data_IF_756012862853
#
_entry.id   IF_756012862853
#
_cell.length_a   1.000
_cell.length_b   1.000
_cell.length_c   1.000
_cell.angle_alpha   90.00
_cell.angle_beta   90.00
_cell.angle_gamma   90.00
#
_symmetry.space_group_name_H-M   'P 1'
#
loop_
_entity.id
_entity.type
_entity.pdbx_description
1 polymer ?
#
# COMPACT_ATOMS: atom_id res chain seq x y z
N UNK A 1 -9.68 -13.74 29.70
CA UNK A 1 -10.51 -14.86 30.61
C UNK A 1 -10.06 -15.12 31.64
N UNK A 2 -9.24 -16.50 31.43
CA UNK A 2 -8.50 -17.01 32.23
C UNK A 2 -7.61 -16.44 33.90
N UNK A 3 -6.83 -15.11 33.03
CA UNK A 3 -6.05 -14.76 34.68
C UNK A 3 -7.04 -13.93 35.40
N UNK A 4 -7.84 -13.05 34.65
CA UNK A 4 -9.14 -12.67 35.37
C UNK A 4 -9.51 -13.27 36.16
N UNK A 5 -10.10 -14.51 35.85
CA UNK A 5 -11.02 -15.88 36.79
C UNK A 5 -9.60 -16.21 37.97
N UNK A 6 -8.75 -16.21 37.37
CA UNK A 6 -7.91 -17.15 38.62
C UNK A 6 -7.40 -15.55 39.24
N UNK A 7 -7.60 -14.61 39.07
CA UNK A 7 -7.12 -13.53 40.25
C UNK A 7 -8.14 -13.27 41.11
N UNK A 8 -9.58 -13.59 40.64
CA UNK A 8 -10.53 -13.22 41.06
C UNK A 8 -10.99 -14.41 41.66
N UNK A 9 -10.82 -15.81 41.68
CA UNK A 9 -11.18 -16.93 42.44
C UNK A 9 -9.61 -17.15 43.76
N UNK A 10 -8.66 -16.81 43.56
CA UNK A 10 -8.07 -16.88 44.80
C UNK A 10 -7.27 -15.85 45.89
N UNK A 11 -6.54 -16.07 46.68
CA UNK A 11 -6.14 -14.96 47.62
C UNK A 11 -5.82 -13.79 47.27
N UNK A 12 -5.29 -13.14 45.72
CA UNK A 12 -4.96 -12.37 45.64
C UNK A 12 -6.33 -11.18 44.74
N UNK A 13 -7.31 -11.99 45.54
CA UNK A 13 -8.50 -10.80 44.79
C UNK A 13 -8.48 -9.03 45.16
N UNK A 14 -8.03 -9.49 46.57
CA UNK A 14 -7.99 -7.90 47.00
C UNK A 14 -6.51 -7.12 46.52
N UNK A 15 -6.02 -7.66 45.31
CA UNK A 15 -4.78 -7.09 44.68
C UNK A 15 -5.13 -6.91 43.58
N UNK A 16 -6.24 -6.67 42.77
CA UNK A 16 -6.17 -7.15 41.26
C UNK A 16 -6.84 -5.60 41.02
N UNK A 17 -5.91 -4.64 40.12
CA UNK A 17 -6.42 -3.41 39.72
C UNK A 17 -7.26 -3.85 38.74
N UNK A 18 -8.09 -3.25 38.41
CA UNK A 18 -9.30 -3.32 36.72
C UNK A 18 -8.97 -2.61 36.28
N UNK A 19 -8.15 -1.72 35.92
CA UNK A 19 -7.49 -0.79 35.16
C UNK A 19 -6.01 -1.44 34.08
N UNK A 20 -6.48 -1.78 33.44
CA UNK A 20 -5.22 -2.69 31.91
C UNK A 20 -4.23 -1.97 32.11
N UNK A 21 -4.03 -0.46 32.40
CA UNK A 21 -3.01 0.69 31.75
C UNK A 21 -2.63 0.96 30.19
N UNK A 22 -3.27 0.74 29.73
CA UNK A 22 -3.56 0.45 28.10
C UNK A 22 -4.91 0.91 27.30
N UNK A 23 -4.34 2.13 26.45
CA UNK A 23 -5.30 2.28 25.43
C UNK A 23 -5.29 1.45 24.14
N UNK A 24 -6.06 0.90 23.79
CA UNK A 24 -6.83 0.00 22.74
C UNK A 24 -7.65 1.20 21.56
N UNK A 25 -7.34 1.14 20.81
CA UNK A 25 -8.71 2.02 19.61
C UNK A 25 -8.90 1.30 19.04
N UNK A 26 -10.43 1.06 19.75
CA UNK A 26 -11.61 0.18 19.77
C UNK A 26 -12.71 0.85 18.45
N UNK A 27 -12.90 0.85 17.50
CA UNK A 27 -13.75 1.21 16.54
C UNK A 27 -14.56 0.06 16.14
N UNK A 28 -15.78 -0.20 16.76
CA UNK A 28 -16.12 -1.66 16.45
C UNK A 28 -17.20 -1.59 15.04
N UNK A 29 -17.68 -0.87 14.54
CA UNK A 29 -18.60 -0.73 13.21
C UNK A 29 -17.12 -1.07 12.22
N UNK A 30 -16.21 -0.98 12.44
CA UNK A 30 -15.19 -1.38 11.22
C UNK A 30 -14.28 -2.36 11.71
N UNK A 31 -13.70 -2.52 12.60
CA UNK A 31 -12.90 -3.74 14.21
C UNK A 31 -13.71 -4.90 13.46
N UNK A 32 -14.57 -4.86 13.25
CA UNK A 32 -15.40 -6.18 13.69
C UNK A 32 -16.05 -6.79 12.43
N UNK A 33 -14.96 -7.04 11.47
CA UNK A 33 -15.45 -7.49 10.48
C UNK A 33 -15.51 -9.51 10.06
N UNK A 34 -15.70 -10.10 11.12
CA UNK A 34 -15.46 -11.22 11.07
C UNK A 34 -14.08 -12.02 10.03
N UNK A 35 -13.00 -11.33 10.16
CA UNK A 35 -12.39 -11.62 9.34
C UNK A 35 -10.85 -12.78 9.32
N UNK A 36 -11.45 -13.29 10.60
CA UNK A 36 -10.50 -14.92 11.18
C UNK A 36 -11.55 -15.83 11.18
N UNK A 37 -12.88 -15.65 10.61
CA UNK A 37 -14.06 -16.64 10.35
C UNK A 37 -13.04 -17.96 9.49
N UNK A 38 -12.09 -17.56 8.93
CA UNK A 38 -11.34 -18.73 8.07
C UNK A 38 -10.34 -19.48 8.54
N UNK A 39 -9.92 -19.08 10.07
CA UNK A 39 -8.66 -19.12 10.82
C UNK A 39 -9.34 -19.91 12.23
N UNK A 40 -10.35 -19.48 12.68
CA UNK A 40 -11.39 -19.64 13.81
C UNK A 40 -12.95 -19.74 13.66
N UNK A 41 -13.81 -20.89 14.48
CA UNK A 41 -14.94 -20.88 14.28
C UNK A 41 -15.77 -19.57 15.16
N UNK A 42 -15.47 -18.79 14.93
CA UNK A 42 -15.58 -17.53 15.88
C UNK A 42 -15.25 -16.31 15.08
N UNK A 43 -16.40 -15.08 15.03
CA UNK A 43 -16.07 -13.65 15.11
C UNK A 43 -15.43 -12.75 15.81
N UNK A 44 -13.72 -12.43 15.84
CA UNK A 44 -13.53 -11.63 16.48
C UNK A 44 -13.84 -10.06 16.41
N UNK A 45 -13.15 -9.14 17.06
CA UNK A 45 -12.88 -8.04 16.93
C UNK A 45 -11.35 -7.24 16.76
N UNK A 46 -10.89 -6.48 16.16
CA UNK A 46 -9.61 -5.97 15.97
C UNK A 46 -9.16 -4.48 15.99
N UNK A 47 -8.52 -3.75 17.27
CA UNK A 47 -8.42 -2.51 17.44
C UNK A 47 -7.74 -1.74 15.70
N UNK A 48 -8.53 -0.89 15.95
CA UNK A 48 -7.66 -0.44 14.43
C UNK A 48 -6.40 0.98 14.62
N UNK A 49 -5.98 0.45 13.77
CA UNK A 49 -4.62 2.07 13.85
C UNK A 49 -4.94 2.97 14.24
N UNK A 50 -4.48 3.55 14.81
CA UNK A 50 -3.99 5.56 15.13
C UNK A 50 -3.85 5.73 13.82
N UNK A 51 -4.67 7.04 13.22
CA UNK A 51 -4.11 8.15 11.79
C UNK A 51 -4.84 9.30 11.79
N UNK A 52 -3.72 9.73 11.41
CA UNK A 52 -3.86 11.58 11.05
C UNK A 52 -4.43 12.34 12.19
N UNK A 53 -4.96 13.85 12.62
CA UNK A 53 -5.18 14.52 13.22
C UNK A 53 -5.75 13.85 14.50
N UNK A 54 -6.87 13.49 13.94
CA UNK A 54 -7.98 12.67 14.43
C UNK A 54 -7.30 11.21 15.96
N UNK A 55 -6.30 10.59 15.21
CA UNK A 55 -6.18 9.41 15.83
C UNK A 55 -5.02 10.24 16.96
N UNK A 56 -3.88 11.08 16.80
CA UNK A 56 -3.19 12.12 17.73
C UNK A 56 -3.89 12.68 18.78
N UNK A 57 -5.39 13.34 18.64
CA UNK A 57 -6.13 13.84 19.32
C UNK A 57 -6.53 13.13 20.61
N UNK A 58 -6.95 11.67 19.95
CA UNK A 58 -7.58 10.73 20.76
C UNK A 58 -6.49 10.27 21.56
N UNK A 59 -5.07 9.84 21.42
CA UNK A 59 -4.57 9.64 22.03
C UNK A 59 -3.71 10.50 22.96
N UNK A 60 -3.96 12.03 22.58
CA UNK A 60 -3.73 12.97 23.67
C UNK A 60 -4.62 13.25 24.70
N UNK A 61 -6.04 12.68 24.31
CA UNK A 61 -6.97 12.41 25.05
C UNK A 61 -6.93 11.50 26.24
N UNK A 62 -6.72 10.60 25.61
CA UNK A 62 -6.40 9.20 26.87
C UNK A 62 -5.05 9.16 28.07
N UNK A 63 -4.30 9.45 26.79
CA UNK A 63 -2.71 9.79 27.47
C UNK A 63 -2.49 10.82 28.65
N UNK A 64 -2.85 11.99 27.89
CA UNK A 64 -2.63 13.55 28.05
C UNK A 64 -1.23 13.83 28.22
N UNK A 65 -0.56 15.23 28.63
CA UNK A 65 0.80 15.72 28.78
C UNK A 65 0.99 16.46 27.03
N UNK A 66 -0.21 16.63 25.94
CA UNK A 66 0.33 16.72 24.85
C UNK A 66 -1.00 17.36 24.30
N UNK A 67 -0.63 18.08 23.39
CA UNK A 67 -1.57 19.13 22.30
C UNK A 67 -2.83 19.73 23.17
N UNK A 68 -1.88 20.40 24.28
CA UNK A 68 -3.19 21.10 25.56
C UNK A 68 -4.25 20.26 26.06
N UNK A 69 -4.10 18.53 26.09
CA UNK A 69 -4.76 17.73 27.39
C UNK A 69 -4.00 17.84 28.33
N UNK A 70 -4.74 17.55 29.60
CA UNK A 70 -4.03 17.43 30.99
C UNK A 70 -4.11 16.11 31.08
N UNK A 71 -2.94 15.78 31.94
CA UNK A 71 -2.80 14.24 32.21
C UNK A 71 -4.21 13.69 33.03
N UNK A 72 -4.44 12.66 32.46
CA UNK A 72 -5.33 12.17 33.12
C UNK A 72 -5.68 11.29 34.57
N UNK A 73 -6.63 11.12 35.10
CA UNK A 73 -6.47 10.70 36.65
C UNK A 73 -6.12 8.92 36.43
N UNK A 74 -6.82 8.40 35.90
CA UNK A 74 -6.65 6.78 35.24
C UNK A 74 -5.40 6.99 33.85
N UNK A 75 -4.10 6.04 34.60
CA UNK A 75 -2.78 6.49 34.06
C UNK A 75 -3.09 5.34 32.69
N UNK A 76 -2.50 5.80 31.77
CA UNK A 76 -2.30 4.88 30.96
C UNK A 76 -0.69 5.05 30.10
N UNK A 77 -0.24 4.47 30.18
CA UNK A 77 1.19 4.27 29.90
C UNK A 77 1.76 3.53 28.04
N UNK A 78 1.36 2.38 27.69
CA UNK A 78 0.85 2.14 26.55
C UNK A 78 -0.30 2.55 25.45
N UNK A 79 0.07 2.55 24.38
CA UNK A 79 -1.52 2.63 23.22
C UNK A 79 -1.16 1.54 22.24
N UNK A 80 -2.20 1.25 21.69
CA UNK A 80 -2.44 0.31 20.84
C UNK A 80 -3.64 0.36 19.91
N UNK A 81 -3.66 0.22 18.03
CA UNK A 81 -2.78 -0.29 17.35
C UNK A 81 -1.66 0.77 16.53
N UNK A 82 -0.19 0.85 16.65
CA UNK A 82 0.43 1.67 15.68
C UNK A 82 0.73 0.35 14.45
N UNK A 83 0.81 1.48 12.96
CA UNK A 83 1.01 1.03 11.50
C UNK A 83 1.31 1.60 11.05
N UNK A 84 3.07 1.67 10.66
CA UNK A 84 3.75 2.75 9.83
C UNK A 84 3.16 2.17 8.36
N UNK A 85 2.34 1.13 8.13
CA UNK A 85 2.03 1.22 6.60
C UNK A 85 1.30 1.93 6.77
N UNK A 86 0.01 1.92 7.10
CA UNK A 86 -1.49 3.31 7.68
C UNK A 86 -0.83 4.60 7.63
N UNK A 87 0.15 4.48 8.89
CA UNK A 87 0.38 5.67 9.52
C UNK A 87 1.53 5.95 10.54
N UNK A 88 2.70 6.36 9.39
CA UNK A 88 3.56 6.50 10.14
C UNK A 88 4.05 7.74 11.01
N UNK A 89 3.22 9.04 10.39
CA UNK A 89 3.18 10.29 11.27
C UNK A 89 2.88 9.94 12.96
N UNK A 90 1.66 9.64 12.98
CA UNK A 90 1.48 8.85 14.01
C UNK A 90 1.87 8.83 14.80
N UNK A 91 2.56 7.77 14.60
CA UNK A 91 4.43 6.98 15.56
C UNK A 91 5.33 7.95 15.65
N UNK A 92 5.97 9.16 14.76
CA UNK A 92 6.49 10.07 14.83
C UNK A 92 6.46 11.03 15.49
N UNK A 93 4.81 11.50 15.70
CA UNK A 93 3.86 12.25 16.73
C UNK A 93 4.61 11.96 18.08
N UNK A 94 3.70 10.52 18.22
CA UNK A 94 3.92 9.49 19.44
C UNK A 94 5.70 9.86 19.97
N UNK A 95 7.01 9.32 19.35
CA UNK A 95 8.01 9.26 20.04
C UNK A 95 8.49 10.99 19.85
N UNK A 96 8.38 12.01 19.19
CA UNK A 96 8.55 13.55 19.50
C UNK A 96 7.50 14.34 20.41
N UNK A 97 6.57 13.88 20.56
CA UNK A 97 5.95 14.65 21.06
C UNK A 97 5.48 14.08 22.20
N UNK A 98 4.75 13.03 22.74
CA UNK A 98 4.25 12.39 23.76
C UNK A 98 5.67 11.79 24.70
N UNK A 99 6.77 11.32 23.79
CA UNK A 99 8.33 10.80 24.59
C UNK A 99 8.79 11.87 24.80
N UNK A 100 8.99 13.05 24.55
CA UNK A 100 10.00 13.63 24.01
C UNK A 100 11.17 13.72 23.85
N UNK A 101 11.13 12.66 22.59
CA UNK A 101 12.73 12.38 22.17
C UNK A 101 12.60 13.43 20.85
N UNK A 102 14.35 13.88 20.47
CA UNK A 102 14.10 14.43 19.37
C UNK A 102 14.77 13.09 18.50
N UNK A 103 13.94 13.12 17.25
CA UNK A 103 14.43 11.98 16.58
C UNK A 103 15.80 12.09 15.61
N UNK A 104 16.68 10.83 15.51
CA UNK A 104 17.78 11.37 14.70
C UNK A 104 17.79 11.67 13.15
N UNK A 105 18.48 12.62 12.71
CA UNK A 105 18.06 14.11 11.91
C UNK A 105 17.41 13.36 10.21
N UNK A 106 18.30 11.97 10.32
CA UNK A 106 18.62 11.65 8.50
C UNK A 106 17.63 10.41 7.86
N UNK A 107 16.91 9.65 8.75
CA UNK A 107 15.82 8.59 8.68
C UNK A 107 14.59 9.24 8.56
N UNK A 108 14.74 9.99 9.34
CA UNK A 108 13.04 10.60 9.84
C UNK A 108 11.60 10.44 9.57
N UNK A 109 11.37 10.50 8.16
CA UNK A 109 10.34 10.39 7.19
C UNK A 109 9.82 9.05 6.70
N UNK A 110 10.55 8.07 6.99
CA UNK A 110 10.57 6.60 5.94
C UNK A 110 10.49 5.30 6.91
N UNK A 111 9.72 4.15 6.43
CA UNK A 111 9.35 3.25 6.71
C UNK A 111 9.91 2.43 5.38
N UNK A 112 10.54 1.06 5.45
CA UNK A 112 11.09 0.11 4.63
C UNK A 112 10.31 -1.34 4.93
N UNK A 113 9.24 -1.58 4.00
CA UNK A 113 8.41 -2.92 4.54
C UNK A 113 9.16 -4.13 3.33
N UNK A 114 9.85 -5.33 4.30
CA UNK A 114 9.68 -6.30 3.16
C UNK A 114 8.76 -6.85 2.89
N UNK A 115 8.31 -6.57 1.21
CA UNK A 115 6.96 -7.41 0.78
C UNK A 115 7.32 -8.68 0.01
N UNK A 116 8.64 -8.68 -0.59
CA UNK A 116 9.32 -9.97 -1.30
C UNK A 116 10.50 -10.15 -0.68
N UNK A 117 11.06 -11.62 -0.55
CA UNK A 117 12.34 -12.34 -0.37
C UNK A 117 12.54 -13.40 -1.42
N UNK A 118 13.34 -13.70 -1.92
CA UNK A 118 13.34 -14.44 -2.93
C UNK A 118 14.23 -15.34 -2.28
N UNK A 119 15.15 -15.25 -0.74
CA UNK A 119 15.28 -16.86 -0.29
C UNK A 119 14.11 -17.71 -0.03
N UNK A 120 13.00 -17.16 0.34
CA UNK A 120 12.21 -17.39 1.54
C UNK A 120 10.48 -17.78 0.28
N UNK A 121 10.95 -17.40 -0.90
CA UNK A 121 9.95 -17.44 -1.63
C UNK A 121 10.37 -18.37 -3.01
N UNK A 122 11.53 -18.74 -2.83
CA UNK A 122 11.96 -19.73 -3.45
C UNK A 122 11.18 -21.14 -4.24
N UNK A 123 10.87 -21.76 -3.02
CA UNK A 123 9.90 -22.80 -2.48
C UNK A 123 8.59 -22.55 -2.82
N UNK A 124 7.83 -21.06 -3.07
CA UNK A 124 6.89 -20.52 -2.81
C UNK A 124 6.22 -21.51 -3.76
N UNK A 125 4.62 -20.95 -4.00
CA UNK A 125 3.91 -21.41 -4.92
C UNK A 125 3.45 -20.10 -5.40
N UNK A 126 3.73 -19.11 -4.44
CA UNK A 126 3.44 -17.55 -5.17
C UNK A 126 4.28 -17.38 -6.37
N UNK A 127 2.98 -16.60 -7.38
CA UNK A 127 3.39 -16.18 -8.56
C UNK A 127 4.49 -15.17 -8.57
N UNK A 128 4.59 -14.41 -7.77
CA UNK A 128 5.53 -13.49 -7.62
C UNK A 128 7.25 -13.68 -7.40
N UNK A 129 7.22 -14.61 -7.32
CA UNK A 129 8.57 -15.62 -7.33
C UNK A 129 9.16 -15.73 -9.10
N UNK A 130 8.09 -15.37 -10.20
CA UNK A 130 8.46 -15.35 -11.47
C UNK A 130 8.36 -13.65 -12.23
N UNK A 131 7.23 -12.75 -11.33
CA UNK A 131 6.94 -11.81 -11.33
C UNK A 131 8.16 -10.92 -11.04
N UNK A 132 8.65 -10.85 -10.27
CA UNK A 132 9.89 -9.77 -9.58
C UNK A 132 10.67 -9.94 -10.45
N UNK A 133 11.30 -11.06 -10.42
CA UNK A 133 12.72 -11.19 -11.26
C UNK A 133 12.54 -10.71 -12.66
N UNK A 134 11.65 -11.13 -13.26
CA UNK A 134 11.27 -10.53 -14.76
C UNK A 134 11.10 -8.74 -14.57
N UNK A 135 10.39 -8.13 -13.55
CA UNK A 135 10.47 -6.67 -13.72
C UNK A 135 12.15 -6.48 -12.99
N UNK A 136 12.82 -6.89 -12.28
CA UNK A 136 13.96 -5.91 -12.17
C UNK A 136 14.75 -6.69 -12.91
N UNK A 137 14.93 -7.52 -13.72
CA UNK A 137 16.26 -7.56 -15.66
C UNK A 137 15.58 -6.68 -16.10
N UNK A 138 13.64 -6.47 -16.08
CA UNK A 138 13.49 -5.20 -17.11
C UNK A 138 13.48 -4.08 -16.66
N UNK A 139 14.25 -3.08 -15.43
CA UNK A 139 14.00 -2.12 -14.82
C UNK A 139 16.08 -1.85 -15.04
N UNK A 140 16.79 -3.53 -14.90
CA UNK A 140 17.94 -2.89 -14.64
C UNK A 140 18.37 -2.94 -16.28
N UNK A 141 17.53 -3.34 -17.43
CA UNK A 141 18.24 -3.05 -19.14
C UNK A 141 17.60 -1.17 -19.03
N UNK A 142 16.23 -0.94 -18.38
CA UNK A 142 15.94 0.38 -18.97
C UNK A 142 16.98 1.27 -18.15
N UNK A 143 17.70 0.95 -16.96
CA UNK A 143 18.56 1.71 -15.98
C UNK A 143 19.86 1.56 -16.96
N UNK A 144 20.41 0.91 -17.57
CA UNK A 144 21.52 0.86 -18.33
C UNK A 144 21.23 1.94 -19.82
N UNK A 145 20.25 1.67 -20.50
CA UNK A 145 19.84 2.69 -21.24
C UNK A 145 19.78 4.50 -20.72
N UNK A 146 19.07 4.22 -19.55
CA UNK A 146 19.21 5.42 -18.77
C UNK A 146 20.83 6.45 -18.49
N UNK A 147 21.53 5.40 -18.16
CA UNK A 147 22.99 6.19 -17.70
C UNK A 147 24.00 5.82 -18.22
N UNK A 148 23.82 5.38 -19.75
CA UNK A 148 25.36 5.19 -20.61
C UNK A 148 26.60 4.39 -19.52
N UNK A 149 25.82 3.18 -19.24
CA UNK A 149 27.02 2.39 -18.88
C UNK A 149 27.74 2.02 -19.90
N UNK A 150 29.25 2.05 -19.52
CA UNK A 150 30.43 1.88 -20.23
C UNK A 150 30.84 0.43 -20.55
N UNK A 151 30.18 -0.65 -19.11
CA UNK A 151 30.64 -1.69 -18.85
C UNK A 151 29.31 -2.65 -18.83
N UNK A 152 28.96 -3.81 -19.41
CA UNK A 152 27.63 -4.58 -19.31
C UNK A 152 27.34 -4.51 -18.10
N UNK A 153 26.31 -4.70 -17.53
CA UNK A 153 25.75 -5.22 -16.21
C UNK A 153 24.81 -6.04 -16.52
N UNK A 154 25.27 -7.65 -15.96
CA UNK A 154 24.35 -8.50 -15.96
C UNK A 154 24.00 -9.32 -14.68
N UNK A 155 22.72 -10.03 -14.36
CA UNK A 155 22.46 -10.26 -12.99
C UNK A 155 23.13 -12.35 -12.66
N UNK A 156 24.00 -12.50 -11.55
CA UNK A 156 24.45 -13.86 -11.11
C UNK A 156 23.32 -14.93 -11.79
N UNK A 157 23.54 -16.15 -11.68
CA UNK A 157 22.60 -17.61 -12.33
C UNK A 157 21.81 -17.51 -11.19
N UNK A 158 21.85 -16.58 -10.04
CA UNK A 158 21.39 -17.25 -8.92
C UNK A 158 20.57 -16.25 -8.38
N UNK A 159 20.76 -14.85 -9.01
CA UNK A 159 20.41 -13.57 -8.49
C UNK A 159 18.78 -13.73 -7.78
N UNK A 160 17.85 -14.46 -8.16
CA UNK A 160 16.63 -14.66 -7.85
C UNK A 160 16.21 -14.94 -6.40
N UNK A 161 17.07 -15.74 -6.08
CA UNK A 161 17.49 -16.23 -4.38
C UNK A 161 17.39 -14.73 -3.59
N UNK A 162 18.22 -13.74 -4.24
CA UNK A 162 19.01 -12.97 -4.03
C UNK A 162 18.16 -11.60 -3.60
N UNK A 163 17.06 -11.43 -4.66
CA UNK A 163 16.45 -10.62 -5.24
C UNK A 163 15.13 -9.84 -4.03
N UNK A 164 15.33 -8.30 -3.25
CA UNK A 164 14.13 -8.48 -2.17
C UNK A 164 13.72 -7.44 -2.93
N UNK A 165 12.60 -7.56 -2.66
CA UNK A 165 11.66 -6.51 -2.67
C UNK A 165 10.37 -5.47 -1.51
N UNK A 166 11.01 -3.72 -1.24
CA UNK A 166 10.86 -3.61 0.01
C UNK A 166 10.12 -2.22 -0.41
N UNK A 167 8.52 -1.94 0.04
CA UNK A 167 7.53 -1.31 0.26
C UNK A 167 8.10 0.26 0.62
N UNK A 168 8.52 1.23 0.07
CA UNK A 168 8.87 2.54 0.44
C UNK A 168 7.63 3.62 1.21
N UNK A 169 7.85 3.84 2.30
CA UNK A 169 6.56 4.61 3.23
C UNK A 169 7.41 5.62 3.47
N UNK A 170 6.35 6.90 3.17
CA UNK A 170 7.34 8.10 3.72
C UNK A 170 5.90 9.28 4.88
N UNK A 171 6.03 9.49 6.31
CA UNK A 171 5.25 10.29 6.56
C UNK A 171 4.57 11.52 6.17
N UNK A 172 5.61 12.44 5.41
CA UNK A 172 5.19 13.75 4.62
C UNK A 172 3.99 13.51 3.76
N UNK A 173 4.12 12.28 2.55
CA UNK A 173 2.83 12.21 2.10
C UNK A 173 1.98 11.59 2.47
N UNK A 174 1.93 10.55 3.86
CA UNK A 174 0.81 10.86 4.53
C UNK A 174 0.27 11.78 5.49
N UNK A 175 0.70 13.08 5.41
CA UNK A 175 0.57 14.08 5.98
C UNK A 175 -0.46 15.01 5.04
N UNK A 176 0.10 15.23 4.14
CA UNK A 176 -0.51 15.99 2.79
C UNK A 176 -2.05 15.91 2.79
N UNK A 177 -2.35 14.13 2.98
CA UNK A 177 -3.59 13.44 2.43
C UNK A 177 -4.37 14.06 3.40
N UNK A 178 -4.51 14.93 4.65
CA UNK A 178 -5.41 15.28 5.79
C UNK A 178 -6.49 16.58 5.42
N UNK A 179 -6.21 17.39 3.98
CA UNK A 179 -7.06 18.33 3.17
C UNK A 179 -7.88 17.70 2.96
N UNK A 180 -9.54 17.15 3.36
CA UNK A 180 -10.36 16.10 3.25
C UNK A 180 -11.23 16.56 1.64
N UNK A 181 -10.64 17.53 0.69
CA UNK A 181 -11.29 17.88 -0.80
C UNK A 181 -10.54 16.50 -2.04
N UNK A 182 -9.18 15.83 -1.33
CA UNK A 182 -8.79 14.91 -2.64
C UNK A 182 -8.83 13.35 -2.10
N UNK A 183 -9.19 12.44 -3.10
CA UNK A 183 -9.09 10.95 -2.35
C UNK A 183 -7.53 11.17 -1.90
N UNK A 184 -7.26 10.28 -0.75
CA UNK A 184 -6.09 10.08 0.38
C UNK A 184 -5.36 10.07 -0.72
N UNK A 185 -3.91 10.12 -0.88
CA UNK A 185 -2.54 9.58 -1.03
C UNK A 185 -2.15 8.32 -0.47
N UNK A 186 -3.42 7.44 0.36
CA UNK A 186 -2.91 6.37 1.02
C UNK A 186 -3.43 5.35 0.05
N UNK A 187 -4.54 5.79 -1.26
CA UNK A 187 -5.09 5.20 -2.42
C UNK A 187 -3.77 4.71 -3.03
N UNK A 188 -3.06 5.58 -3.30
CA UNK A 188 -2.02 5.45 -4.68
C UNK A 188 -0.50 4.54 -3.47
N UNK A 189 0.03 3.98 -4.31
CA UNK A 189 0.62 2.87 -3.98
C UNK A 189 2.09 3.56 -3.80
N UNK A 190 2.38 2.51 -2.15
CA UNK A 190 4.09 2.75 -1.95
C UNK A 190 5.58 3.25 -3.06
N UNK A 191 6.04 3.55 -3.05
CA UNK A 191 7.46 3.44 -3.95
C UNK A 191 7.81 2.04 -4.01
N UNK A 192 8.59 1.07 -4.42
CA UNK A 192 9.10 0.21 -4.23
C UNK A 192 10.68 -0.01 -4.59
N UNK A 193 11.12 -0.34 -3.96
CA UNK A 193 12.90 -0.78 -3.79
C UNK A 193 13.43 -2.26 -4.45
N UNK A 194 13.81 -2.37 -5.64
CA UNK A 194 14.53 -3.81 -6.13
C UNK A 194 16.05 -3.58 -5.56
N UNK A 195 16.27 -4.85 -4.83
CA UNK A 195 17.69 -5.09 -3.91
C UNK A 195 17.81 -5.89 -4.72
N UNK A 196 19.12 -6.65 -5.62
CA UNK A 196 19.59 -7.67 -5.93
C UNK A 196 20.93 -7.20 -6.42
N UNK A 197 21.67 -8.72 -6.59
CA UNK A 197 23.01 -8.66 -7.21
C UNK A 197 23.19 -8.13 -8.40
N UNK A 198 24.40 -7.93 -8.49
CA UNK A 198 24.43 -7.44 -10.25
C UNK A 198 26.05 -7.67 -10.29
N UNK A 199 26.65 -8.22 -11.80
CA UNK A 199 27.76 -8.47 -12.15
C UNK A 199 28.33 -7.10 -12.85
N UNK A 200 29.30 -6.37 -12.90
CA UNK A 200 30.02 -5.47 -13.94
C UNK A 200 31.23 -6.17 -13.95
N UNK A 201 31.67 -5.81 -15.70
CA UNK A 201 33.03 -6.28 -16.37
C UNK A 201 33.50 -5.14 -16.54
N UNK A 202 34.61 -4.29 -15.80
CA UNK A 202 35.24 -3.06 -16.03
C UNK A 202 36.83 -3.75 -16.57
N UNK A 203 36.55 -4.05 -17.84
CA UNK A 203 37.93 -4.21 -18.47
C UNK A 203 38.80 -5.61 -17.86
N UNK A 204 38.29 -6.00 -17.38
CA UNK A 204 38.97 -7.32 -16.74
C UNK A 204 38.48 -8.74 -17.30
N UNK A 205 38.91 -9.50 -16.88
CA UNK A 205 38.84 -11.25 -16.76
C UNK A 205 37.61 -11.30 -16.02
N UNK A 206 37.20 -11.25 -15.36
CA UNK A 206 36.33 -11.12 -14.21
C UNK A 206 35.74 -10.60 -13.91
N UNK A 207 34.14 -10.49 -13.51
CA UNK A 207 33.09 -9.48 -12.95
C UNK A 207 33.02 -9.30 -11.41
N UNK A 208 33.18 -8.06 -11.28
CA UNK A 208 32.47 -7.49 -9.46
C UNK A 208 31.67 -7.67 -9.69
N UNK A 209 30.89 -8.28 -8.16
CA UNK A 209 29.63 -8.73 -7.89
C UNK A 209 29.28 -7.09 -6.81
N UNK A 210 28.34 -6.91 -7.22
CA UNK A 210 27.44 -5.38 -6.21
C UNK A 210 25.96 -5.46 -6.19
N UNK A 211 25.81 -5.26 -5.04
CA UNK A 211 24.15 -4.70 -4.50
C UNK A 211 23.48 -3.43 -5.70
N UNK A 212 22.85 -3.85 -6.38
CA UNK A 212 21.55 -2.34 -7.00
C UNK A 212 20.52 -2.89 -6.30
N UNK A 213 20.16 -1.30 -5.58
CA UNK A 213 18.97 -0.88 -5.29
C UNK A 213 18.16 0.12 -6.65
N UNK A 214 16.67 -0.28 -6.99
CA UNK A 214 16.12 0.51 -7.71
C UNK A 214 15.06 0.57 -7.54
N UNK A 215 14.71 2.31 -7.55
CA UNK A 215 13.54 3.18 -7.18
C UNK A 215 12.75 3.18 -8.07
N UNK A 216 11.66 2.43 -7.71
CA UNK A 216 10.27 2.39 -8.73
C UNK A 216 9.05 2.97 -7.94
N UNK A 217 8.23 4.24 -8.94
CA UNK A 217 7.14 4.18 -8.31
C UNK A 217 6.50 3.31 -9.68
N UNK A 218 5.55 1.71 -8.78
CA UNK A 218 4.46 1.42 -9.32
C UNK A 218 3.48 1.98 -9.97
N UNK A 219 2.80 1.59 -11.02
CA UNK A 219 2.21 2.08 -11.88
C UNK A 219 0.44 2.30 -11.61
N UNK A 220 0.23 3.62 -11.31
CA UNK A 220 -1.08 4.00 -10.49
C UNK A 220 -2.37 3.40 -11.32
N UNK A 221 -2.67 2.28 -11.28
CA UNK A 221 -3.74 1.59 -11.73
C UNK A 221 -5.37 1.50 -11.64
N UNK A 222 -5.10 2.82 -10.61
CA UNK A 222 -6.43 3.35 -9.69
C UNK A 222 -7.25 4.48 -10.67
N UNK A 223 -8.36 4.67 -10.22
CA UNK A 223 -8.98 6.08 -10.91
C UNK A 223 -9.37 6.99 -9.70
N UNK A 224 -8.75 8.19 -9.68
CA UNK A 224 -9.58 8.78 -8.70
C UNK A 224 -10.07 10.22 -9.48
N UNK A 225 -11.20 10.51 -8.87
CA UNK A 225 -12.00 11.87 -9.76
C UNK A 225 -11.16 13.12 -9.42
N UNK A 226 -10.40 13.72 -10.46
CA UNK A 226 -9.88 15.42 -10.45
C UNK A 226 -10.34 16.23 -9.63
N UNK A 227 -12.05 15.88 -9.41
CA UNK A 227 -12.83 17.05 -8.31
C UNK A 227 -12.90 17.16 -7.44
N UNK A 228 -12.82 17.61 -6.64
CA UNK A 228 -12.61 18.06 -5.08
C UNK A 228 -13.71 17.37 -4.36
N UNK A 229 -14.02 16.43 -3.92
CA UNK A 229 -15.10 15.87 -3.32
C UNK A 229 -16.43 16.44 -2.93
N UNK A 230 -16.15 18.26 -2.50
CA UNK A 230 -16.85 18.80 -1.81
C UNK A 230 -17.66 19.70 -3.57
N UNK A 231 -17.07 19.15 -4.62
CA UNK A 231 -17.53 19.29 -6.12
C UNK A 231 -18.39 17.84 -7.06
N UNK A 232 -17.81 17.27 -6.41
CA UNK A 232 -18.49 15.85 -6.87
C UNK A 232 -19.99 15.81 -6.55
N UNK A 233 -20.68 15.38 -7.67
CA UNK A 233 -22.33 15.26 -6.83
C UNK A 233 -22.37 14.02 -5.97
N UNK A 234 -23.75 14.37 -5.42
CA UNK A 234 -24.33 12.96 -4.97
C UNK A 234 -24.38 11.23 -5.76
N UNK A 235 -24.00 10.81 -5.52
CA UNK A 235 -24.06 9.05 -6.25
C UNK A 235 -22.66 8.73 -6.98
N UNK A 236 -21.85 9.98 -7.09
CA UNK A 236 -20.69 10.24 -8.08
C UNK A 236 -19.33 9.47 -7.74
N UNK A 237 -18.95 8.33 -8.58
CA UNK A 237 -17.42 7.84 -7.91
C UNK A 237 -16.56 8.58 -7.65
N UNK A 238 -15.97 8.81 -6.74
CA UNK A 238 -14.56 9.33 -6.22
C UNK A 238 -13.15 8.73 -6.58
N UNK A 239 -13.88 7.18 -6.47
CA UNK A 239 -12.54 6.40 -6.54
C UNK A 239 -12.57 4.70 -7.12
N UNK A 240 -12.06 4.14 -8.15
CA UNK A 240 -12.32 3.04 -8.71
C UNK A 240 -11.16 2.39 -8.70
N UNK A 241 -10.91 1.00 -8.39
CA UNK A 241 -9.44 0.07 -8.65
C UNK A 241 -9.92 -1.03 -8.61
N UNK A 242 -9.25 -2.18 -9.34
CA UNK A 242 -9.41 -3.57 -9.26
C UNK A 242 -8.08 -3.93 -8.16
N UNK A 243 -7.86 -4.43 -7.03
CA UNK A 243 -7.37 -4.71 -6.46
C UNK A 243 -7.18 -6.54 -5.22
N UNK A 244 -6.27 -6.81 -4.70
CA UNK A 244 -6.16 -7.64 -3.89
C UNK A 244 -6.01 -7.40 -2.89
N UNK A 245 -6.03 -8.44 -1.80
CA UNK A 245 -5.58 -8.18 -0.19
C UNK A 245 -6.26 -6.59 0.44
N UNK A 246 -7.85 -6.31 -0.03
CA UNK A 246 -8.60 -4.90 0.75
C UNK A 246 -8.39 -5.37 2.60
N UNK A 247 -7.48 -4.49 2.96
CA UNK A 247 -7.63 -4.44 4.23
C UNK A 247 -9.31 -3.46 4.74
N UNK A 248 -10.32 -4.03 4.77
CA UNK A 248 -11.52 -3.26 5.40
C UNK A 248 -11.69 -2.67 6.34
N UNK A 249 -11.05 -3.44 7.74
CA UNK A 249 -10.63 -2.60 8.78
C UNK A 249 -10.25 -1.00 8.60
N UNK A 250 -8.52 -1.30 7.43
CA UNK A 250 -7.82 -0.25 7.30
C UNK A 250 -8.08 0.73 6.26
N UNK A 251 -9.04 0.32 5.22
CA UNK A 251 -9.29 0.97 4.49
C UNK A 251 -8.23 1.07 3.38
N UNK A 252 -7.56 0.50 2.88
CA UNK A 252 -6.67 -0.04 2.23
C UNK A 252 -6.37 -0.72 1.36
N UNK A 253 -5.03 -0.50 0.14
CA UNK A 253 -4.90 -2.11 -0.46
C UNK A 253 -3.66 -2.82 0.51
N UNK A 254 -3.56 -3.76 0.54
CA UNK A 254 -2.29 -4.39 1.63
C UNK A 254 -1.40 -4.58 0.12
N UNK A 255 -2.06 -5.64 -0.95
CA UNK A 255 -0.86 -5.54 -1.94
C UNK A 255 -0.37 -4.24 -2.60
N UNK A 256 0.71 -3.96 -1.93
CA UNK A 256 1.57 -2.65 -2.22
C UNK A 256 2.18 -2.52 -3.79
N UNK A 257 2.58 -3.36 -4.41
CA UNK A 257 2.84 -3.29 -5.74
C UNK A 257 1.96 -3.31 -6.65
N UNK A 258 0.66 -3.75 -6.45
CA UNK A 258 -0.63 -3.84 -7.02
C UNK A 258 0.01 -4.89 -8.00
N UNK A 259 0.42 -6.18 -7.80
CA UNK A 259 0.60 -7.07 -8.64
C UNK A 259 -0.54 -7.76 -8.42
N UNK A 260 -1.21 -8.80 -10.11
CA UNK A 260 -2.30 -9.08 -9.62
C UNK A 260 -1.93 -10.09 -10.78
N UNK A 261 -2.64 -11.32 -10.45
CA UNK A 261 -2.28 -13.01 -11.18
C UNK A 261 -4.12 -13.00 -11.22
N UNK A 262 -3.95 -14.21 -12.30
CA UNK A 262 -4.97 -15.31 -12.68
C UNK A 262 -5.33 -16.40 -11.34
N UNK A 263 -4.30 -16.43 -10.10
CA UNK A 263 -4.76 -17.31 -9.25
C UNK A 263 -5.65 -16.04 -8.52
N UNK A 264 -5.52 -15.14 -8.02
CA UNK A 264 -6.07 -14.09 -6.92
C UNK A 264 -7.45 -13.89 -6.90
N UNK A 265 -8.38 -13.71 -5.92
CA UNK A 265 -9.46 -13.36 -5.59
C UNK A 265 -9.38 -11.94 -5.76
N UNK A 266 -9.44 -11.52 -6.89
CA UNK A 266 -9.83 -9.77 -7.32
C UNK A 266 -11.22 -9.37 -6.78
N UNK A 267 -10.77 -8.08 -6.27
CA UNK A 267 -12.04 -7.35 -5.48
C UNK A 267 -12.17 -6.10 -6.14
N UNK A 268 -12.83 -5.53 -6.39
CA UNK A 268 -13.86 -4.30 -7.39
C UNK A 268 -13.55 -3.31 -5.99
N UNK A 269 -13.25 -2.19 -5.74
CA UNK A 269 -13.11 -1.02 -5.09
C UNK A 269 -13.89 0.16 -5.87
N UNK A 270 -14.77 0.58 -5.08
CA UNK A 270 -15.58 1.50 -5.37
C UNK A 270 -15.63 2.23 -4.44
N UNK A 271 -15.67 3.66 -4.14
CA UNK A 271 -15.90 5.07 -3.44
C UNK A 271 -16.36 5.94 -4.16
N UNK A 272 -17.77 6.47 -3.35
CA UNK A 272 -18.22 7.10 -4.09
C UNK A 272 -18.80 8.65 -2.73
N UNK A 273 -19.51 9.54 -3.26
CA UNK A 273 -20.23 10.74 -2.44
C UNK A 273 -21.82 10.32 -2.53
N UNK A 274 -22.02 10.44 -0.87
CA UNK A 274 -23.06 9.58 -0.21
C UNK A 274 -23.51 11.33 0.60
N UNK A 275 -24.92 11.04 0.82
CA UNK A 275 -25.52 11.59 1.51
C UNK A 275 -25.23 11.52 3.42
N UNK A 276 -24.81 12.61 4.47
CA UNK A 276 -24.49 12.12 5.99
C UNK A 276 -26.40 11.37 6.52
N UNK A 277 -26.16 10.38 6.88
CA UNK A 277 -27.10 10.52 7.92
C UNK A 277 -26.31 10.69 9.30
N UNK A 278 -27.44 11.21 9.91
CA UNK A 278 -27.18 11.50 11.31
C UNK A 278 -27.42 10.22 12.00
N UNK A 279 -26.85 10.21 13.38
CA UNK A 279 -25.68 9.57 13.93
C UNK A 279 -26.20 7.79 13.62
N UNK A 280 -25.45 7.07 12.91
CA UNK A 280 -25.97 5.59 12.16
C UNK A 280 -25.21 5.35 10.78
N UNK A 281 -24.10 5.32 10.17
CA UNK A 281 -23.04 5.42 9.43
C UNK A 281 -23.52 4.51 8.07
N UNK A 282 -24.74 4.69 7.65
CA UNK A 282 -25.56 4.13 6.30
C UNK A 282 -25.36 5.54 5.48
N UNK A 283 -25.46 5.47 4.20
CA UNK A 283 -25.45 6.44 3.06
C UNK A 283 -27.08 6.08 2.89
N UNK A 284 -27.63 7.57 3.30
CA UNK A 284 -28.90 8.18 2.87
C UNK A 284 -29.54 8.24 1.40
N UNK A 285 -28.73 7.91 0.09
CA UNK A 285 -29.24 8.04 -1.12
C UNK A 285 -28.57 7.01 -2.19
N UNK A 286 -29.63 6.65 -1.92
CA UNK A 286 -29.10 5.17 -3.04
C UNK A 286 -29.02 5.95 -4.52
N UNK A 287 -28.12 4.99 -5.29
CA UNK A 287 -27.70 5.72 -6.55
C UNK A 287 -27.05 4.24 -7.42
N UNK A 288 -26.88 4.32 -8.50
CA UNK A 288 -27.00 2.67 -9.22
C UNK A 288 -25.86 3.23 -10.33
N UNK A 289 -24.23 2.43 -10.33
CA UNK A 289 -23.42 2.72 -10.90
C UNK A 289 -23.25 1.61 -12.06
N UNK A 290 -23.56 1.81 -13.41
CA UNK A 290 -23.39 0.97 -14.45
C UNK A 290 -21.97 0.59 -14.89
N UNK A 291 -21.58 -1.08 -14.71
CA UNK A 291 -19.89 -1.72 -14.67
C UNK A 291 -19.89 -2.45 -15.53
N UNK A 292 -18.55 -1.98 -16.30
CA UNK A 292 -18.52 -2.65 -17.82
C UNK A 292 -16.59 -3.15 -17.08
N UNK A 293 -16.79 -4.43 -17.82
CA UNK A 293 -15.13 -5.16 -17.55
C UNK A 293 -15.07 -5.95 -18.50
N UNK A 294 -13.87 -5.68 -19.40
CA UNK A 294 -13.43 -6.03 -20.74
C UNK A 294 -11.97 -6.40 -20.67
N UNK A 295 -11.12 -7.11 -21.89
CA UNK A 295 -10.35 -6.96 -21.79
C UNK A 295 -9.48 -6.28 -23.09
N UNK A 296 -8.66 -5.60 -23.10
CA UNK A 296 -8.13 -4.46 -23.96
C UNK A 296 -7.53 -4.86 -25.45
N UNK A 297 -7.03 -6.05 -25.69
CA UNK A 297 -6.31 -6.64 -26.83
C UNK A 297 -6.35 -8.19 -27.36
N UNK A 298 -7.61 -8.40 -26.94
CA UNK A 298 -8.05 -10.00 -26.75
C UNK A 298 -9.56 -10.05 -27.86
N UNK A 299 -9.90 -9.98 -28.89
CA UNK A 299 -11.07 -10.20 -29.65
C UNK A 299 -12.37 -10.68 -28.20
N UNK A 300 -13.88 -10.26 -28.91
CA UNK A 300 -14.12 -10.56 -27.43
C UNK A 300 -14.77 -11.91 -27.00
N UNK A 301 -13.96 -12.48 -25.98
CA UNK A 301 -15.06 -13.46 -25.31
C UNK A 301 -15.53 -12.83 -24.38
N UNK A 302 -15.47 -12.01 -23.57
CA UNK A 302 -15.75 -12.29 -21.75
C UNK A 302 -15.47 -10.34 -22.00
N UNK A 303 -16.76 -9.93 -21.91
CA UNK A 303 -17.52 -8.79 -21.03
C UNK A 303 -18.16 -8.78 -20.24
N UNK A 304 -17.79 -8.36 -18.94
CA UNK A 304 -18.82 -8.43 -17.76
C UNK A 304 -19.87 -7.26 -17.48
N UNK A 305 -21.09 -7.36 -17.38
CA UNK A 305 -21.58 -6.14 -17.36
C UNK A 305 -22.65 -6.50 -16.15
N UNK A 306 -22.52 -5.49 -15.28
CA UNK A 306 -23.67 -5.42 -13.47
C UNK A 306 -23.96 -4.27 -13.72
N UNK A 307 -25.08 -3.86 -12.31
CA UNK A 307 -25.28 -2.75 -11.91
C UNK A 307 -25.14 -2.56 -10.48
N UNK A 308 -24.68 -2.06 -9.95
CA UNK A 308 -24.41 -2.29 -8.43
C UNK A 308 -25.65 -0.92 -7.94
N UNK A 309 -25.88 -1.23 -6.85
CA UNK A 309 -26.95 -0.33 -6.22
C UNK A 309 -25.88 0.18 -4.69
N UNK A 310 -25.78 1.39 -4.77
CA UNK A 310 -25.02 2.14 -3.93
C UNK A 310 -25.60 2.87 -2.64
N UNK A 311 -25.47 2.16 -1.56
CA UNK A 311 -26.34 2.53 -0.51
C UNK A 311 -27.30 1.50 0.04
N UNK A 312 -27.11 0.68 -0.47
CA UNK A 312 -27.89 -0.75 -0.01
C UNK A 312 -26.91 -1.69 0.27
N UNK A 313 -27.02 -1.99 1.99
CA UNK A 313 -26.44 -3.85 1.98
C UNK A 313 -25.90 -3.62 3.22
N UNK A 314 -25.41 -4.58 3.50
CA UNK A 314 -24.51 -4.98 4.97
C UNK A 314 -22.96 -4.46 4.25
N UNK A 315 -22.50 -4.45 3.50
CA UNK A 315 -21.14 -4.56 2.63
C UNK A 315 -20.70 -3.37 2.61
N UNK A 316 -21.60 -1.63 2.48
CA UNK A 316 -21.03 -0.50 2.64
C UNK A 316 -20.10 0.08 3.76
N UNK A 317 -19.20 0.84 4.01
CA UNK A 317 -18.38 1.11 4.72
C UNK A 317 -18.24 2.76 4.47
N UNK A 318 -18.45 3.30 5.84
CA UNK A 318 -18.16 4.63 6.00
C UNK A 318 -16.41 4.64 5.50
N UNK A 319 -16.21 5.71 4.91
CA UNK A 319 -14.52 6.28 4.73
C UNK A 319 -13.95 7.23 5.81
N UNK A 320 -12.89 6.53 6.37
CA UNK A 320 -12.02 7.76 7.46
C UNK A 320 -11.97 8.81 7.33
N UNK A 321 -11.59 9.29 6.38
CA UNK A 321 -10.98 10.68 6.04
C UNK A 321 -11.86 11.56 4.91
N UNK A 322 -13.21 10.76 5.17
CA UNK A 322 -14.06 11.51 3.98
C UNK A 322 -15.59 11.26 4.57
N UNK A 323 -16.17 12.17 5.48
CA UNK A 323 -17.75 12.06 6.29
C UNK A 323 -18.48 11.25 5.53
N UNK A 324 -18.71 12.35 3.91
CA UNK A 324 -19.58 11.88 3.14
C UNK A 324 -19.01 10.87 1.86
N UNK A 325 -17.89 10.18 2.36
CA UNK A 325 -17.89 9.03 1.35
C UNK A 325 -18.19 7.74 2.02
N UNK A 326 -18.73 7.01 0.91
CA UNK A 326 -18.62 5.51 1.32
C UNK A 326 -18.38 4.54 0.41
N UNK A 327 -17.50 3.69 0.72
CA UNK A 327 -16.99 2.18 0.14
C UNK A 327 -18.23 1.07 0.17
N UNK A 328 -17.52 0.74 -0.95
CA UNK A 328 -18.13 -0.64 -1.44
C UNK A 328 -16.85 -1.83 -2.23
N UNK A 329 -16.98 -2.82 -1.81
CA UNK A 329 -15.99 -3.89 -1.98
C UNK A 329 -16.94 -4.88 -2.34
N UNK A 330 -16.74 -5.28 -3.78
CA UNK A 330 -17.22 -6.50 -4.05
C UNK A 330 -16.19 -7.61 -4.85
N UNK A 331 -16.57 -8.55 -5.02
CA UNK A 331 -15.93 -9.98 -5.97
C UNK A 331 -15.76 -9.64 -7.17
N UNK A 332 -14.59 -9.87 -7.97
CA UNK A 332 -14.79 -9.40 -9.10
C UNK A 332 -15.46 -10.43 -10.15
N UNK A 333 -15.64 -12.03 -9.36
CA UNK A 333 -16.85 -12.49 -10.38
C UNK A 333 -17.82 -12.43 -10.17
N UNK A 334 -18.28 -11.59 -8.90
CA UNK A 334 -19.74 -11.05 -8.89
C UNK A 334 -20.19 -10.00 -10.70
N UNK A 335 -19.55 -9.49 -11.26
CA UNK A 335 -19.57 -8.74 -12.16
C UNK A 335 -19.63 -9.93 -13.37
N UNK A 336 -18.37 -10.23 -13.57
CA UNK A 336 -17.99 -11.73 -14.50
C UNK A 336 -18.87 -12.83 -14.24
N UNK A 337 -20.28 -12.57 -15.13
CA UNK A 337 -20.79 -13.62 -14.05
C UNK A 337 -20.65 -14.84 -15.37
N UNK A 338 -20.27 -14.86 -16.43
CA UNK A 338 -20.16 -15.85 -17.44
C UNK A 338 -19.32 -16.10 -18.46
N UNK A 339 -17.80 -15.32 -18.15
CA UNK A 339 -16.39 -15.64 -18.62
C UNK A 339 -15.31 -16.24 -17.50
N UNK A 340 -14.21 -16.74 -17.94
CA UNK A 340 -13.15 -16.91 -17.42
C UNK A 340 -12.06 -15.60 -17.31
N UNK A 341 -11.76 -14.94 -16.37
CA UNK A 341 -10.62 -14.03 -16.23
C UNK A 341 -9.48 -14.99 -17.02
N UNK A 342 -8.31 -13.99 -18.39
CA UNK A 342 -7.49 -14.50 -18.43
C UNK A 342 -6.38 -13.56 -18.20
N UNK A 343 -4.85 -13.76 -18.37
CA UNK A 343 -3.96 -12.70 -18.06
C UNK A 343 -4.11 -11.84 -19.53
N UNK A 344 -4.00 -10.89 -18.83
CA UNK A 344 -3.23 -9.82 -19.89
C UNK A 344 -3.95 -8.12 -19.71
N UNK A 345 -3.88 -7.42 -20.03
CA UNK A 345 -4.85 -5.69 -19.30
C UNK A 345 -5.94 -6.00 -19.66
N UNK A 346 -6.76 -6.07 -18.46
CA UNK A 346 -8.09 -5.01 -18.71
C UNK A 346 -8.56 -3.91 -18.08
N UNK A 347 -10.06 -3.64 -18.72
CA UNK A 347 -10.10 -2.21 -18.51
C UNK A 347 -11.88 -2.28 -17.72
N UNK A 348 -11.56 -1.95 -17.02
CA UNK A 348 -13.06 -1.49 -16.02
C UNK A 348 -13.58 -0.02 -16.36
N UNK A 349 -14.91 -0.02 -17.17
CA UNK A 349 -15.28 1.06 -17.53
C UNK A 349 -16.50 1.19 -16.41
N UNK A 350 -16.90 2.66 -15.93
CA UNK A 350 -18.34 2.60 -15.07
C UNK A 350 -18.53 4.02 -15.26
N UNK A 351 -20.39 3.98 -15.32
CA UNK A 351 -21.21 4.88 -15.72
C UNK A 351 -22.02 5.45 -14.36
N UNK A 352 -22.19 6.56 -13.65
CA UNK A 352 -22.79 6.74 -12.85
C UNK A 352 -24.01 7.37 -13.41
N UNK A 353 -25.34 6.98 -12.20
CA UNK A 353 -26.57 7.90 -12.83
C UNK A 353 -26.65 8.94 -13.06
N UNK A 354 -25.94 10.09 -12.92
CA UNK A 354 -25.99 11.43 -13.13
C UNK A 354 -25.07 11.53 -14.26
N UNK A 355 -24.54 10.06 -15.25
CA UNK A 355 -23.50 10.49 -16.38
C UNK A 355 -22.63 10.29 -15.89
N UNK A 356 -22.06 10.79 -14.97
CA UNK A 356 -20.10 10.40 -14.78
C UNK A 356 -19.68 9.47 -15.06
N UNK A 357 -18.32 9.40 -15.99
CA UNK A 357 -18.13 8.31 -16.07
C UNK A 357 -16.44 7.93 -15.68
N UNK A 358 -16.25 7.04 -15.16
CA UNK A 358 -15.14 6.39 -14.26
C UNK A 358 -14.60 5.65 -15.10
N UNK A 359 -12.80 5.24 -15.38
CA UNK A 359 -12.06 4.08 -16.01
C UNK A 359 -11.13 4.36 -15.02
N UNK A 360 -10.78 3.14 -15.23
CA UNK A 360 -9.53 2.60 -14.84
C UNK A 360 -8.95 1.28 -15.79
N UNK A 361 -7.79 0.54 -15.47
CA UNK A 361 -7.28 -0.46 -16.04
C UNK A 361 -6.52 -1.33 -14.92
N UNK A 362 -6.30 -2.60 -15.27
CA UNK A 362 -5.56 -3.42 -14.15
C UNK A 362 -4.29 -4.75 -15.20
N UNK A 363 -3.80 -4.93 -15.19
CA UNK A 363 -3.50 -6.34 -15.48
C UNK A 363 -2.95 -7.05 -14.89
N UNK A 364 -3.18 -8.44 -15.43
CA UNK A 364 -3.19 -9.82 -14.99
C UNK A 364 -1.93 -10.91 -15.42
N UNK A 365 -1.23 -10.89 -14.33
CA UNK A 365 0.00 -12.27 -14.61
C UNK A 365 -0.56 -13.35 -14.63
N UNK A 366 -0.07 -14.26 -15.72
CA UNK A 366 -0.48 -15.40 -15.48
C UNK A 366 0.32 -16.89 -14.64
N UNK A 367 0.13 -17.81 -14.12
CA UNK A 367 1.02 -17.98 -13.35
C UNK A 367 2.27 -18.81 -13.90
N UNK A 368 2.56 -18.65 -15.07
CA UNK A 368 3.67 -18.97 -15.98
C UNK A 368 4.74 -17.82 -16.03
N UNK A 369 6.33 -18.45 -16.34
CA UNK A 369 7.18 -17.74 -16.69
C UNK A 369 7.05 -16.20 -17.60
N UNK A 370 7.38 -15.38 -17.44
CA UNK A 370 7.27 -14.45 -18.07
C UNK A 370 8.24 -13.75 -18.93
N UNK A 371 7.40 -13.74 -20.36
CA UNK A 371 8.49 -13.51 -21.26
C UNK A 371 8.58 -11.75 -21.61
N UNK A 372 9.69 -11.17 -21.91
CA UNK A 372 10.00 -9.39 -21.82
C UNK A 372 8.85 -9.35 -22.70
N UNK A 373 8.14 -9.78 -23.48
CA UNK A 373 6.78 -9.41 -24.51
C UNK A 373 5.38 -9.14 -23.45
N UNK A 374 5.34 -9.95 -22.48
CA UNK A 374 3.91 -9.87 -21.90
C UNK A 374 4.58 -9.01 -20.75
N UNK A 375 5.68 -8.56 -20.59
CA UNK A 375 5.74 -7.57 -19.41
C UNK A 375 5.26 -6.13 -20.14
N UNK A 376 6.64 -6.20 -21.33
CA UNK A 376 5.80 -4.61 -21.85
C UNK A 376 4.71 -4.58 -22.47
N UNK A 377 4.55 -5.55 -22.08
CA UNK A 377 2.21 -5.12 -22.76
C UNK A 377 1.27 -4.98 -21.42
N UNK A 378 2.95 -5.11 -20.04
CA UNK A 378 1.73 -4.83 -18.82
C UNK A 378 2.16 -3.22 -18.52
N UNK A 379 1.64 -2.13 -17.97
CA UNK A 379 2.32 -1.21 -17.36
C UNK A 379 3.42 -1.19 -16.64
N UNK A 380 4.25 -2.12 -15.81
CA UNK A 380 5.52 -2.22 -15.46
C UNK A 380 6.40 -2.63 -16.54
N UNK A 381 6.16 -2.91 -17.77
CA UNK A 381 7.77 -2.96 -18.64
C UNK A 381 8.04 -1.72 -19.43
N UNK A 382 6.63 -0.45 -18.99
CA UNK A 382 7.25 1.18 -19.72
C UNK A 382 7.49 1.87 -18.19
N UNK A 383 7.61 1.39 -17.44
CA UNK A 383 8.02 2.39 -15.95
C UNK A 383 9.58 2.62 -16.35
N UNK A 384 10.32 3.95 -15.85
CA UNK A 384 11.65 4.43 -15.36
C UNK A 384 11.69 4.10 -14.21
N UNK A 385 13.00 3.50 -13.90
CA UNK A 385 13.51 3.74 -12.70
C UNK A 385 13.53 5.42 -11.94
N UNK A 386 12.88 5.37 -10.98
CA UNK A 386 12.81 6.87 -10.64
C UNK A 386 14.23 7.70 -10.08
N UNK A 387 14.98 6.38 -9.25
CA UNK A 387 16.29 6.81 -8.31
C UNK A 387 16.54 5.12 -8.68
N UNK A 388 18.53 5.16 -8.12
CA UNK A 388 18.90 3.72 -7.76
C UNK A 388 20.39 4.11 -7.25
N UNK A 389 20.68 3.25 -6.71
CA UNK A 389 21.82 3.20 -5.93
C UNK A 389 22.56 1.66 -5.84
N UNK A 390 23.91 1.74 -6.01
CA UNK A 390 25.35 0.91 -5.62
C UNK A 390 25.64 0.85 -4.24
N UNK A 391 25.88 -0.26 -3.96
CA UNK A 391 26.55 -0.54 -2.65
C UNK A 391 27.64 -1.76 -3.23
N UNK A 392 28.90 -0.19 -2.52
CA UNK A 392 30.46 -1.03 -3.36
C UNK A 392 31.11 -1.74 -2.14
N UNK A 393 30.39 -2.23 -1.65
CA UNK A 393 31.68 -3.23 -0.48
C UNK A 393 32.68 -4.17 -0.89
N UNK A 394 33.97 -3.46 -1.15
CA UNK A 394 35.30 -4.80 -1.38
C UNK A 394 35.20 -3.85 -2.98
N UNK A 395 34.86 -3.27 -3.26
CA UNK A 395 35.71 -2.62 -4.79
C UNK A 395 36.47 -1.87 -4.98
N UNK A 396 37.91 -1.96 -5.42
CA UNK A 396 38.70 -1.28 -5.93
C UNK A 396 38.56 0.65 -6.08
N UNK A 397 38.88 0.81 -5.93
CA UNK A 397 38.99 2.71 -5.81
C UNK A 397 39.09 3.16 -7.25
N UNK A 398 39.56 2.80 -7.68
CA UNK A 398 39.82 2.74 -9.66
C UNK A 398 38.39 2.45 -10.21
N UNK A 399 37.33 2.11 -9.55
CA UNK A 399 35.81 1.82 -10.48
C UNK A 399 34.83 2.45 -9.50
N UNK A 400 35.29 3.19 -8.45
CA UNK A 400 34.44 3.99 -7.77
C UNK A 400 33.92 5.12 -8.22
N UNK A 401 34.87 5.96 -8.90
CA UNK A 401 34.62 7.30 -9.97
C UNK A 401 33.79 7.23 -11.18
N UNK A 402 33.40 5.98 -11.52
CA UNK A 402 31.80 5.30 -12.02
C UNK A 402 30.66 5.35 -11.42
N UNK A 403 30.76 5.02 -10.23
CA UNK A 403 29.84 4.85 -9.24
C UNK A 403 29.40 6.10 -8.53
N UNK A 404 30.16 7.21 -8.07
CA UNK A 404 30.36 7.81 -6.97
C UNK A 404 29.33 8.86 -6.73
N UNK A 405 28.59 9.04 -7.57
CA UNK A 405 27.30 10.03 -7.33
C UNK A 405 25.89 8.67 -6.87
N UNK A 406 26.41 7.31 -7.22
CA UNK A 406 25.32 6.31 -7.04
C UNK A 406 25.91 5.51 -5.88
N UNK A 407 26.61 5.78 -5.26
CA UNK A 407 26.87 4.87 -3.69
C UNK A 407 26.35 5.44 -2.75
N UNK A 408 25.83 4.31 -1.80
CA UNK A 408 24.51 4.74 -0.78
C UNK A 408 25.07 4.71 0.20
N UNK A 409 26.96 4.39 0.52
CA UNK A 409 27.33 5.15 1.63
C UNK A 409 27.49 6.65 1.81
N UNK A 410 27.34 7.36 0.54
CA UNK A 410 27.50 8.80 -0.05
C UNK A 410 26.33 9.93 0.22
N UNK A 411 25.27 9.02 -0.54
CA UNK A 411 23.76 9.14 -0.78
C UNK A 411 22.80 8.42 0.43
N UNK A 412 22.42 8.63 1.39
CA UNK A 412 21.20 7.91 2.21
C UNK A 412 19.99 7.92 1.71
N UNK A 413 19.51 7.13 1.82
CA UNK A 413 17.98 7.14 1.51
C UNK A 413 16.77 7.78 1.40
N UNK A 414 16.94 8.99 2.44
CA UNK A 414 16.21 10.36 2.52
C UNK A 414 17.01 10.90 1.65
N UNK A 415 17.75 11.11 0.49
CA UNK A 415 17.91 12.08 -0.70
C UNK A 415 17.09 10.94 -1.90
N UNK A 416 16.75 10.04 -1.45
CA UNK A 416 15.75 9.56 -2.82
C UNK A 416 14.46 10.41 -3.15
N UNK A 417 14.00 11.15 -2.30
CA UNK A 417 12.97 11.89 -1.91
C UNK A 417 13.43 13.30 -2.58
N UNK A 418 14.32 13.97 -1.94
CA UNK A 418 15.01 15.43 -1.80
C UNK A 418 15.16 15.57 -2.84
N UNK A 419 15.25 15.43 -4.68
CA UNK A 419 15.68 15.67 -5.51
C UNK A 419 14.57 16.30 -6.49
N UNK A 420 13.50 17.68 -5.54
CA UNK A 420 13.11 19.05 -5.72
C UNK A 420 14.38 19.72 -5.73
N UNK A 421 14.71 19.58 -7.08
CA UNK A 421 16.26 20.55 -7.65
C UNK A 421 15.57 21.86 -7.40
N UNK A 422 15.74 22.51 -7.06
CA UNK A 422 15.30 24.10 -6.42
C UNK A 422 15.97 25.18 -8.28
N UNK A 423 16.98 23.96 -8.56
CA UNK A 423 17.54 25.04 -9.66
C UNK A 423 17.06 24.35 -11.27
N UNK A 424 16.08 24.29 -11.52
CA UNK A 424 15.40 23.90 -12.69
C UNK A 424 14.47 24.97 -13.12
N UNK A 425 15.28 26.32 -13.40
CA UNK A 425 14.25 27.48 -14.61
C UNK A 425 13.91 27.09 -15.65
#
# INVERSE_FOLDING_TARGET
MFFHTLAQNTHFCDSVVTHALRFAHWDRPRGCECKYGSVVDWCGCSPVAFRGLRGEQQLCARVGGCLGYQPNDEPVFFARKFDPTVDLEVMEFVVKTMLGKVPYLSTRQFFLENIYSGELEADSKSSLRLIMPAIFETQLRQLENLVNLSSPTTTPSDFHKHLDAFALFNATYQRLSLSEEFPSLRLYPPELVLRAPVLITAGRVAPYSLILEILLQPPSLLWASELPVSQVQLGDVIYLEVATMFDGKEQLVRNYPRLLTTADTLQLIIMWKGEIAAPGRQARHLSTVAITISPTHSHPACVGHSTLSLGEGKHVLSVFDCPSCFLLVVPLTSVLHNCSITHGLWRVHTRASSGQVAQTEFFLFPLAPISTGLLSSSTWGSLQPSNFCVHSEGVPAEILPTFRKWDCSMHEWSTFSDDHDPDVN
#
